data_IF_576105939232
#
_entry.id   IF_576105939232
#
_cell.length_a   1.000
_cell.length_b   1.000
_cell.length_c   1.000
_cell.angle_alpha   90.00
_cell.angle_beta   90.00
_cell.angle_gamma   90.00
#
_symmetry.space_group_name_H-M   'P 1'
#
loop_
_entity.id
_entity.type
_entity.pdbx_description
1 polymer ?
#
# COMPACT_ATOMS: atom_id res chain seq x y z
N UNK A 1 -9.68 -14.21 8.05
CA UNK A 1 -8.26 -13.45 7.55
C UNK A 1 -8.01 -12.20 8.44
N UNK A 2 -6.56 -12.76 8.45
CA UNK A 2 -6.06 -11.45 9.59
C UNK A 2 -5.34 -10.48 9.15
N UNK A 3 -5.52 -9.28 9.90
CA UNK A 3 -4.39 -7.96 9.33
C UNK A 3 -3.43 -8.18 10.31
N UNK A 4 -2.44 -8.09 10.32
CA UNK A 4 -1.22 -7.70 11.50
C UNK A 4 -0.09 -7.20 10.83
N UNK A 5 1.14 -6.70 11.69
CA UNK A 5 2.30 -6.18 10.99
C UNK A 5 2.60 -7.04 10.30
N UNK A 6 3.70 -6.74 9.01
CA UNK A 6 4.56 -7.88 8.77
C UNK A 6 6.08 -7.19 8.94
N UNK A 7 6.09 -8.07 9.86
CA UNK A 7 7.75 -8.24 10.64
C UNK A 7 8.85 -9.01 10.17
N UNK A 8 8.72 -9.97 9.50
CA UNK A 8 9.66 -10.90 8.91
C UNK A 8 9.50 -10.86 7.66
N UNK A 9 10.51 -9.98 6.70
CA UNK A 9 10.83 -9.96 5.23
C UNK A 9 10.85 -11.60 4.76
N UNK A 10 10.52 -11.67 3.63
CA UNK A 10 10.25 -13.21 3.07
C UNK A 10 10.00 -13.07 1.68
N UNK A 11 11.32 -13.25 1.00
CA UNK A 11 11.85 -12.26 -0.37
C UNK A 11 10.58 -13.31 -1.51
N UNK A 12 10.48 -14.39 -1.22
CA UNK A 12 9.69 -14.88 -1.73
C UNK A 12 8.38 -14.94 -2.18
N UNK A 13 7.91 -14.46 -0.85
CA UNK A 13 6.18 -14.03 -0.89
C UNK A 13 5.88 -12.52 -0.94
N UNK A 14 6.50 -12.07 -1.09
CA UNK A 14 6.71 -10.56 -1.51
C UNK A 14 6.81 -10.64 -2.85
N UNK A 15 7.56 -11.18 -3.84
CA UNK A 15 8.13 -11.51 -5.01
C UNK A 15 6.66 -11.99 -5.63
N UNK A 16 5.93 -13.06 -5.01
CA UNK A 16 5.13 -13.80 -5.64
C UNK A 16 3.34 -12.84 -5.51
N UNK A 17 3.72 -12.01 -4.89
CA UNK A 17 2.61 -10.97 -4.46
C UNK A 17 2.42 -10.04 -5.48
N UNK A 18 3.81 -9.10 -5.57
CA UNK A 18 4.22 -8.53 -6.60
C UNK A 18 3.65 -8.68 -7.95
N UNK A 19 3.77 -9.87 -8.19
CA UNK A 19 3.85 -10.68 -10.10
C UNK A 19 2.42 -11.47 -10.14
N UNK A 20 1.43 -11.00 -9.09
CA UNK A 20 0.37 -11.96 -9.29
C UNK A 20 -0.28 -10.24 -9.96
N UNK A 21 -0.10 -9.47 -9.36
CA UNK A 21 -0.66 -8.12 -10.00
C UNK A 21 -0.15 -7.67 -11.34
N UNK A 22 0.79 -8.27 -11.67
CA UNK A 22 1.70 -7.43 -13.03
C UNK A 22 2.84 -6.44 -12.72
N UNK A 23 2.79 -6.39 -11.04
CA UNK A 23 3.84 -5.40 -11.13
C UNK A 23 5.30 -5.90 -10.90
N UNK A 24 5.50 -5.30 -12.36
CA UNK A 24 7.17 -6.04 -12.46
C UNK A 24 8.17 -5.07 -12.06
N UNK A 25 8.12 -3.80 -12.13
CA UNK A 25 9.08 -2.59 -11.97
C UNK A 25 9.72 -2.74 -10.59
N UNK A 26 9.76 -3.66 -9.28
CA UNK A 26 10.24 -3.70 -8.17
C UNK A 26 11.11 -4.61 -8.52
N UNK A 27 10.88 -5.43 -9.87
CA UNK A 27 11.46 -7.21 -9.98
C UNK A 27 12.93 -6.56 -10.61
N UNK A 28 13.14 -5.63 -10.89
CA UNK A 28 14.63 -5.38 -11.23
C UNK A 28 15.47 -4.98 -10.42
N UNK A 29 14.49 -4.83 -9.05
CA UNK A 29 15.78 -3.60 -7.96
C UNK A 29 15.31 -4.81 -6.71
N UNK A 30 14.79 -6.02 -7.20
CA UNK A 30 15.19 -7.19 -6.27
C UNK A 30 15.76 -6.71 -4.73
N UNK A 31 17.45 -6.23 -5.31
CA UNK A 31 18.45 -6.56 -4.09
C UNK A 31 17.97 -5.47 -3.55
N UNK A 32 17.27 -4.39 -3.68
CA UNK A 32 17.23 -3.42 -2.69
C UNK A 32 15.62 -3.33 -2.03
N UNK A 33 14.93 -4.64 -1.96
CA UNK A 33 13.40 -4.54 -1.81
C UNK A 33 13.65 -4.84 -0.25
N UNK A 34 14.10 -5.76 0.18
CA UNK A 34 14.60 -5.76 1.64
C UNK A 34 14.68 -4.87 2.09
N UNK A 35 15.68 -3.80 1.95
CA UNK A 35 16.13 -2.68 2.43
C UNK A 35 15.01 -1.56 2.60
N UNK A 36 14.46 -1.86 1.74
CA UNK A 36 13.08 -0.77 1.21
C UNK A 36 12.12 -1.05 2.81
N UNK A 37 11.96 -2.26 2.75
CA UNK A 37 10.89 -2.36 3.46
C UNK A 37 11.46 -2.06 4.83
N UNK A 38 12.48 -2.67 5.06
CA UNK A 38 12.98 -2.41 6.99
C UNK A 38 13.22 -0.86 6.74
N UNK A 39 13.11 0.13 5.60
CA UNK A 39 13.23 1.20 6.04
C UNK A 39 12.01 2.37 5.98
N UNK A 40 10.60 1.07 5.59
CA UNK A 40 9.12 1.47 5.56
C UNK A 40 9.12 2.31 6.98
N UNK A 41 8.33 2.86 7.16
CA UNK A 41 7.14 3.51 8.19
C UNK A 41 6.67 2.13 8.88
N UNK A 42 5.73 1.44 7.85
CA UNK A 42 5.29 0.74 7.98
C UNK A 42 4.33 -0.49 7.04
N UNK A 43 4.26 -1.82 7.56
CA UNK A 43 4.09 -2.41 6.56
C UNK A 43 3.12 -3.38 7.04
N UNK A 44 1.88 -3.60 6.81
CA UNK A 44 0.74 -4.40 7.37
C UNK A 44 0.24 -5.41 6.54
N UNK A 45 0.19 -6.69 6.70
CA UNK A 45 0.16 -7.58 5.64
C UNK A 45 -1.68 -8.37 6.22
N UNK A 46 -1.95 -8.79 5.19
CA UNK A 46 -2.98 -9.49 5.42
C UNK A 46 -2.93 -11.17 5.08
N UNK A 47 -3.76 -11.62 6.14
CA UNK A 47 -2.83 -13.42 5.70
C UNK A 47 -4.38 -14.29 6.05
N UNK A 48 -4.52 -15.46 4.72
CA UNK A 48 -5.40 -16.45 5.19
C UNK A 48 -4.75 -17.59 5.68
N UNK A 49 -4.94 -17.48 7.21
CA UNK A 49 -4.33 -18.67 7.56
C UNK A 49 -3.17 -17.83 7.77
N UNK A 50 -1.65 -18.62 7.36
CA UNK A 50 -0.48 -18.16 7.05
C UNK A 50 0.07 -17.88 6.18
N UNK A 51 -1.00 -17.55 5.07
CA UNK A 51 -0.24 -17.45 4.10
C UNK A 51 -0.90 -15.59 3.63
N UNK A 52 0.33 -14.92 3.03
CA UNK A 52 0.40 -13.37 3.19
C UNK A 52 -0.59 -13.53 1.56
N UNK A 53 -1.93 -12.71 1.84
CA UNK A 53 -2.46 -12.02 0.45
C UNK A 53 -2.56 -10.84 0.22
N UNK A 54 -1.94 -9.79 1.16
CA UNK A 54 -2.22 -8.68 0.92
C UNK A 54 -1.12 -7.82 1.61
N UNK A 55 -0.77 -7.02 0.98
CA UNK A 55 -0.03 -5.76 1.67
C UNK A 55 -0.43 -4.54 1.76
N UNK A 56 0.36 -3.65 3.02
CA UNK A 56 0.32 -2.34 2.34
C UNK A 56 1.20 -1.62 3.41
N UNK A 57 2.24 -0.81 2.34
CA UNK A 57 3.49 -0.40 2.66
C UNK A 57 3.29 0.79 2.53
N UNK A 58 4.22 2.02 4.03
CA UNK A 58 3.89 3.27 3.92
C UNK A 58 5.20 3.67 4.15
N UNK A 59 5.72 5.02 3.67
CA UNK A 59 6.75 5.80 4.10
C UNK A 59 6.38 7.20 4.45
N UNK A 60 7.20 7.58 5.39
CA UNK A 60 7.13 9.25 5.73
C UNK A 60 7.52 9.01 7.29
N UNK A 61 7.36 10.14 8.10
CA UNK A 61 7.73 10.37 9.01
C UNK A 61 6.53 9.94 10.11
N UNK A 62 5.59 10.19 9.70
CA UNK A 62 4.51 9.36 10.84
C UNK A 62 3.62 10.58 11.84
N UNK A 63 4.29 12.01 11.38
CA UNK A 63 3.80 12.98 12.17
C UNK A 63 2.93 14.09 10.82
N UNK A 64 4.01 14.46 9.78
CA UNK A 64 3.01 15.57 8.71
C UNK A 64 3.08 14.77 7.82
N UNK A 65 3.44 13.84 7.67
CA UNK A 65 3.70 12.92 5.87
C UNK A 65 3.16 11.34 6.48
N UNK A 66 1.96 10.56 6.19
CA UNK A 66 2.29 9.37 5.59
C UNK A 66 2.06 8.60 4.32
N UNK A 67 2.92 8.45 3.26
CA UNK A 67 2.71 8.13 2.02
C UNK A 67 2.49 6.63 1.91
N UNK A 68 1.55 6.15 1.50
CA UNK A 68 1.05 4.79 1.17
C UNK A 68 2.19 4.33 -0.70
N UNK A 69 2.67 3.72 -0.38
CA UNK A 69 4.05 3.61 -1.34
C UNK A 69 2.86 2.14 -2.34
N UNK A 70 2.93 1.51 -1.36
CA UNK A 70 2.15 -0.07 -2.05
C UNK A 70 0.77 -0.60 -1.48
N UNK A 71 0.34 -0.64 -2.30
CA UNK A 71 -1.07 -2.02 -1.54
C UNK A 71 -1.59 -2.95 -2.66
N UNK A 72 -1.46 -3.76 -2.44
CA UNK A 72 -1.41 -4.97 -3.00
C UNK A 72 -2.15 -5.91 -2.17
N UNK A 73 -3.42 -6.76 -2.97
CA UNK A 73 -3.72 -7.53 -3.04
C UNK A 73 -3.80 -9.26 -4.07
N UNK A 74 -3.04 -9.83 -3.93
CA UNK A 74 -2.88 -11.32 -4.45
C UNK A 74 -4.48 -11.19 -5.15
N UNK A 75 -4.39 -11.24 -6.84
CA UNK A 75 -5.40 -11.74 -7.79
C UNK A 75 -6.66 -12.37 -7.08
N UNK A 76 -6.48 -13.71 -6.53
CA UNK A 76 -7.75 -14.49 -6.45
C UNK A 76 -8.28 -14.06 -5.01
N UNK A 77 -7.99 -13.13 -4.01
CA UNK A 77 -8.41 -12.69 -3.38
C UNK A 77 -8.78 -11.34 -3.25
N UNK A 78 -8.93 -10.79 -4.65
CA UNK A 78 -9.41 -9.73 -4.67
C UNK A 78 -10.64 -9.48 -4.52
N UNK A 79 -11.22 -8.12 -4.32
CA UNK A 79 -13.23 -7.80 -4.72
C UNK A 79 -13.56 -8.39 -3.03
N UNK A 80 -12.92 -8.98 -2.19
CA UNK A 80 -13.26 -9.16 -0.68
C UNK A 80 -13.49 -8.18 -0.03
N UNK A 81 -13.04 -7.20 -0.16
CA UNK A 81 -12.64 -5.92 0.83
C UNK A 81 -11.28 -5.98 1.83
N UNK A 82 -10.52 -6.86 1.08
CA UNK A 82 -9.02 -6.81 1.70
C UNK A 82 -8.56 -5.76 1.74
N UNK A 83 -8.59 -4.58 0.25
CA UNK A 83 -7.82 -3.41 0.14
C UNK A 83 -8.66 -2.36 1.10
N UNK A 84 -9.63 -3.14 1.72
CA UNK A 84 -10.33 -1.96 2.16
C UNK A 84 -9.65 -1.83 3.64
N UNK A 85 -9.71 -2.87 4.97
CA UNK A 85 -9.29 -3.29 5.71
C UNK A 85 -7.26 -2.86 5.59
N UNK A 86 -6.87 -3.08 4.54
CA UNK A 86 -5.34 -2.63 4.94
C UNK A 86 -5.39 -1.22 4.66
N UNK A 87 -5.88 -0.52 3.94
CA UNK A 87 -5.61 1.04 4.24
C UNK A 87 -6.68 1.55 5.37
N UNK A 88 -7.61 1.12 6.20
CA UNK A 88 -8.32 1.69 6.94
C UNK A 88 -7.41 1.39 7.91
N UNK A 89 -6.41 -0.08 8.50
CA UNK A 89 -5.78 -0.39 9.43
C UNK A 89 -4.36 1.14 9.41
N UNK A 90 -3.81 1.39 8.16
CA UNK A 90 -3.08 2.54 8.28
C UNK A 90 -3.82 4.08 8.33
N UNK A 91 -4.31 3.84 8.38
CA UNK A 91 -5.74 5.30 8.47
C UNK A 91 -5.87 5.11 10.41
N UNK A 92 -6.25 4.02 10.48
CA UNK A 92 -6.56 4.13 11.98
C UNK A 92 -4.91 4.07 13.27
N UNK A 93 -3.94 3.57 12.24
CA UNK A 93 -2.96 3.59 12.87
C UNK A 93 -2.14 5.52 12.96
N UNK A 94 -2.66 6.00 11.98
CA UNK A 94 -1.94 7.32 11.87
C UNK A 94 -2.86 8.63 11.62
N UNK A 95 -3.69 8.13 12.71
CA UNK A 95 -5.25 9.03 12.31
C UNK A 95 -5.24 10.91 12.66
N UNK A 96 -3.88 10.70 13.69
CA UNK A 96 -3.20 12.05 13.91
C UNK A 96 -2.45 12.71 12.80
N UNK A 97 -2.08 12.00 11.45
CA UNK A 97 -1.35 12.53 10.55
C UNK A 97 -1.56 14.05 10.19
N UNK A 98 -0.87 15.00 9.85
CA UNK A 98 -1.23 16.01 8.95
C UNK A 98 -1.19 15.63 7.54
N UNK A 99 -0.86 14.57 7.02
CA UNK A 99 -1.26 14.12 5.41
C UNK A 99 -1.10 13.11 5.53
N UNK A 100 -2.07 12.68 4.46
CA UNK A 100 -2.04 10.74 3.90
C UNK A 100 -1.80 11.16 2.77
N UNK A 101 -1.25 10.54 1.96
CA UNK A 101 -1.15 10.85 0.39
C UNK A 101 -1.11 9.11 -0.06
N UNK A 102 -1.06 9.55 -1.58
CA UNK A 102 -0.88 8.02 -2.57
C UNK A 102 -0.82 8.42 -3.82
N UNK A 103 -0.19 7.77 -4.61
CA UNK A 103 -0.94 7.92 -6.17
C UNK A 103 -0.93 6.64 -6.72
N UNK A 104 -1.83 6.68 -7.11
CA UNK A 104 -3.02 5.51 -7.74
C UNK A 104 -2.92 5.81 -9.73
N UNK A 105 -3.55 4.65 -10.14
CA UNK A 105 -4.28 4.65 -11.70
C UNK A 105 -5.05 5.77 -11.78
N UNK A 106 -5.12 6.18 -12.97
CA UNK A 106 -5.77 7.60 -13.01
C UNK A 106 -6.86 7.09 -13.69
N UNK A 107 -7.96 6.31 -13.18
CA UNK A 107 -9.21 5.80 -13.57
C UNK A 107 -10.36 6.10 -12.67
N UNK A 108 -11.72 6.09 -13.51
CA UNK A 108 -12.85 6.43 -12.64
C UNK A 108 -13.42 5.51 -11.25
N UNK A 109 -13.02 4.33 -11.60
CA UNK A 109 -13.06 3.18 -10.51
C UNK A 109 -12.04 3.56 -9.69
N UNK A 110 -10.91 3.34 -9.60
CA UNK A 110 -9.79 3.55 -8.57
C UNK A 110 -10.11 5.19 -8.06
N UNK A 111 -10.51 6.35 -8.57
CA UNK A 111 -10.94 7.33 -7.94
C UNK A 111 -12.18 6.83 -6.90
N UNK A 112 -12.92 6.59 -7.38
CA UNK A 112 -14.45 6.41 -6.79
C UNK A 112 -14.08 5.66 -5.69
N UNK A 113 -13.22 4.27 -5.48
CA UNK A 113 -12.77 3.61 -3.90
C UNK A 113 -11.95 4.43 -3.62
N UNK A 114 -11.01 5.25 -3.77
CA UNK A 114 -10.23 6.29 -2.61
C UNK A 114 -11.35 7.69 -2.12
N UNK A 115 -11.67 7.95 -3.21
CA UNK A 115 -13.10 9.07 -2.74
C UNK A 115 -14.02 8.50 -1.31
N UNK A 116 -14.47 6.98 -1.87
CA UNK A 116 -15.38 6.33 -0.67
C UNK A 116 -15.22 5.97 0.58
N UNK A 117 -13.41 6.18 0.91
CA UNK A 117 -12.34 5.68 2.00
C UNK A 117 -11.98 7.06 2.31
N UNK A 118 -12.46 8.28 1.99
CA UNK A 118 -12.17 9.77 2.28
C UNK A 118 -11.15 10.18 1.83
N UNK A 119 -10.37 9.98 0.94
CA UNK A 119 -9.36 10.65 0.16
C UNK A 119 -10.19 11.86 -0.48
N UNK A 120 -9.43 12.49 -1.32
CA UNK A 120 -9.87 13.39 -2.17
C UNK A 120 -8.60 13.29 -3.30
N UNK A 121 -8.70 13.51 -4.40
CA UNK A 121 -8.10 13.87 -5.49
C UNK A 121 -7.06 15.25 -5.37
N UNK A 122 -6.06 15.27 -5.53
CA UNK A 122 -5.26 16.19 -5.32
C UNK A 122 -5.67 17.39 -5.87
N UNK A 123 -6.07 17.33 -7.30
CA UNK A 123 -6.82 18.18 -7.94
C UNK A 123 -7.33 18.67 -7.73
N UNK A 124 -9.10 18.31 -6.98
CA UNK A 124 -9.31 19.45 -6.41
C UNK A 124 -9.18 19.72 -5.00
N UNK A 125 -8.07 19.52 -4.74
CA UNK A 125 -7.54 20.39 -3.82
C UNK A 125 -6.60 22.01 -4.26
N UNK A 126 -6.02 21.86 -5.80
CA UNK A 126 -5.56 22.96 -5.87
C UNK A 126 -4.02 22.11 -5.95
N UNK A 127 -3.71 21.37 -5.84
CA UNK A 127 -2.36 19.91 -6.31
C UNK A 127 -2.26 19.30 -7.20
N UNK A 128 -1.00 19.26 -8.03
CA UNK A 128 -1.02 18.27 -8.75
C UNK A 128 0.78 17.36 -8.21
N UNK A 129 0.70 16.17 -8.67
CA UNK A 129 1.72 15.22 -8.43
C UNK A 129 3.01 15.71 -9.19
N UNK A 130 4.47 15.85 -9.04
CA UNK A 130 5.28 15.57 -9.82
C UNK A 130 5.99 14.50 -9.68
N UNK A 131 6.55 13.57 -10.49
CA UNK A 131 7.24 12.50 -10.38
C UNK A 131 8.51 12.63 -11.48
N UNK A 132 9.84 12.44 -10.57
CA UNK A 132 11.02 12.05 -11.78
C UNK A 132 11.27 10.73 -11.38
N UNK A 133 11.66 9.98 -12.48
CA UNK A 133 11.72 8.34 -12.60
C UNK A 133 13.61 8.34 -13.00
#
# INVERSE_FOLDING_TARGET
MEIREYGNFQLEEITNLYQSVGWTNYLERISVLEDAYANSLCVIGAYDNEKLVGIIRAVGDGLTIVFIQDIIVQSEYQRKGIGTKLLKAVMDKYSDVYQMELLTDNTEKTKAFYRSVGFSASDDMGCVAFIRM
#
